data_IF_845089450054
#
_entry.id   IF_845089450054
#
_cell.length_a   1.000
_cell.length_b   1.000
_cell.length_c   1.000
_cell.angle_alpha   90.00
_cell.angle_beta   90.00
_cell.angle_gamma   90.00
#
_symmetry.space_group_name_H-M   'P 1'
#
loop_
_entity.id
_entity.type
_entity.pdbx_description
1 polymer ?
#
# COMPACT_ATOMS: atom_id res chain seq x y z
N UNK A 1 39.73 -27.88 13.95
CA UNK A 1 39.74 -26.48 14.32
C UNK A 1 39.01 -26.08 12.75
N UNK A 2 37.50 -25.82 13.64
CA UNK A 2 36.24 -25.26 12.76
C UNK A 2 35.84 -24.14 12.89
N UNK A 3 35.57 -23.46 11.65
CA UNK A 3 34.41 -22.20 11.62
C UNK A 3 35.95 -20.79 11.78
N UNK A 4 36.50 -20.54 10.68
CA UNK A 4 36.87 -18.93 10.03
C UNK A 4 36.33 -18.82 8.60
N UNK A 5 34.88 -18.72 8.69
CA UNK A 5 34.26 -18.73 7.53
C UNK A 5 32.90 -17.97 7.54
N UNK A 6 32.68 -17.19 8.49
CA UNK A 6 31.34 -16.88 8.77
C UNK A 6 31.28 -15.71 8.47
N UNK A 7 32.02 -14.63 7.84
CA UNK A 7 31.40 -13.13 7.44
C UNK A 7 31.39 -12.80 5.84
N UNK A 8 31.62 -13.15 5.12
CA UNK A 8 31.38 -13.12 3.80
C UNK A 8 30.32 -13.18 3.54
N UNK A 9 28.99 -14.43 3.61
CA UNK A 9 27.51 -14.46 3.64
C UNK A 9 26.68 -14.30 5.00
N UNK A 10 26.86 -14.05 6.03
CA UNK A 10 26.11 -13.27 6.78
C UNK A 10 25.36 -12.19 6.24
N UNK A 11 26.18 -11.29 6.03
CA UNK A 11 25.54 -10.08 5.54
C UNK A 11 24.71 -10.50 3.69
N UNK A 12 23.66 -10.77 3.34
CA UNK A 12 23.26 -10.95 2.49
C UNK A 12 22.84 -9.70 1.41
N UNK A 13 22.71 -9.76 0.60
CA UNK A 13 22.59 -8.68 -0.79
C UNK A 13 23.45 -7.80 -1.05
N UNK A 14 24.75 -8.11 -0.81
CA UNK A 14 25.95 -6.81 -0.73
C UNK A 14 25.75 -6.27 0.88
N UNK A 15 25.17 -6.52 1.54
CA UNK A 15 25.67 -5.62 3.11
C UNK A 15 26.61 -6.31 3.86
N UNK A 16 27.00 -4.77 4.39
CA UNK A 16 28.56 -4.34 4.77
C UNK A 16 28.29 -5.12 6.39
N UNK A 17 29.39 -6.49 6.86
CA UNK A 17 29.60 -6.95 7.87
C UNK A 17 30.65 -5.86 8.59
N UNK A 18 29.81 -5.48 10.22
CA UNK A 18 30.95 -4.88 11.13
C UNK A 18 30.51 -5.62 12.29
N UNK A 19 32.16 -6.13 12.67
CA UNK A 19 32.66 -6.92 14.11
C UNK A 19 32.23 -5.87 15.22
N UNK A 20 31.81 -6.00 16.41
CA UNK A 20 32.27 -4.70 17.38
C UNK A 20 32.85 -6.03 18.32
N UNK A 21 34.39 -5.69 18.35
CA UNK A 21 34.91 -6.66 19.39
C UNK A 21 34.85 -6.49 20.60
N UNK A 22 34.24 -5.67 20.89
CA UNK A 22 33.89 -5.17 22.69
C UNK A 22 32.59 -6.49 23.27
N UNK A 23 31.62 -6.45 22.61
CA UNK A 23 30.64 -7.27 22.58
C UNK A 23 30.62 -8.25 21.98
N UNK A 24 31.75 -9.10 21.12
CA UNK A 24 31.70 -10.07 20.01
C UNK A 24 30.37 -10.09 19.53
N UNK A 25 29.60 -9.28 19.20
CA UNK A 25 28.61 -9.16 18.56
C UNK A 25 29.22 -8.62 16.87
N UNK A 26 27.79 -9.33 15.69
CA UNK A 26 28.89 -9.46 14.66
C UNK A 26 27.08 -8.61 13.86
N UNK A 27 26.98 -7.13 13.08
CA UNK A 27 25.91 -6.28 13.01
C UNK A 27 26.19 -6.38 11.10
N UNK A 28 25.06 -5.95 10.70
CA UNK A 28 24.98 -5.87 9.17
C UNK A 28 24.23 -4.29 9.13
N UNK A 29 24.81 -3.69 8.30
CA UNK A 29 24.90 -2.46 7.33
C UNK A 29 24.19 -2.55 6.00
N UNK A 30 22.72 -2.84 6.07
CA UNK A 30 22.07 -2.95 4.56
C UNK A 30 22.49 -1.83 3.75
N UNK A 31 22.00 -2.31 2.54
CA UNK A 31 21.46 -0.91 1.60
C UNK A 31 20.38 -0.34 1.41
N UNK A 32 20.05 -0.03 0.49
CA UNK A 32 18.70 1.20 0.95
C UNK A 32 17.32 -0.04 0.79
N UNK A 33 17.75 -0.51 -0.25
CA UNK A 33 16.50 -1.69 -0.71
C UNK A 33 16.47 -2.75 0.29
N UNK A 34 17.38 -3.22 1.26
CA UNK A 34 17.37 -4.30 1.74
C UNK A 34 16.86 -3.98 3.53
N UNK A 35 16.70 -4.78 4.30
CA UNK A 35 16.35 -4.78 5.95
C UNK A 35 16.17 -6.04 6.43
N UNK A 36 16.20 -6.36 7.44
CA UNK A 36 16.72 -7.54 8.40
C UNK A 36 17.77 -7.18 8.81
N UNK A 37 18.33 -8.03 10.11
CA UNK A 37 19.59 -8.21 10.86
C UNK A 37 21.00 -9.14 9.70
N UNK A 38 20.10 -9.47 8.91
CA UNK A 38 21.06 -9.59 7.79
C UNK A 38 20.84 -9.37 6.55
N UNK A 39 20.22 -8.00 6.32
CA UNK A 39 19.97 -7.81 4.95
C UNK A 39 19.32 -8.90 4.09
N UNK A 40 18.61 -9.81 4.90
CA UNK A 40 17.56 -10.62 4.11
C UNK A 40 16.17 -10.27 3.57
N UNK A 41 15.47 -9.29 4.17
CA UNK A 41 14.32 -8.88 3.09
C UNK A 41 14.62 -7.35 2.38
N UNK A 42 14.02 -8.12 1.46
CA UNK A 42 13.56 -6.46 0.57
C UNK A 42 13.07 -5.71 1.57
N UNK A 43 13.90 -4.36 1.55
CA UNK A 43 12.61 -3.36 1.34
C UNK A 43 11.81 -2.81 0.08
N UNK A 44 11.23 -3.35 0.07
CA UNK A 44 9.93 -2.88 -0.91
C UNK A 44 9.79 -1.72 -0.33
N UNK A 45 11.02 -0.78 -1.21
CA UNK A 45 10.23 0.62 -1.34
C UNK A 45 8.99 0.73 -2.24
N UNK A 46 7.87 0.36 -1.66
CA UNK A 46 7.00 0.93 -1.52
C UNK A 46 7.55 2.52 -1.14
N UNK A 47 8.30 3.16 -2.23
CA UNK A 47 8.07 4.29 -2.14
C UNK A 47 6.47 4.73 -2.24
N UNK A 48 6.17 5.24 -1.20
CA UNK A 48 5.19 6.70 -1.60
C UNK A 48 6.24 7.28 -3.13
N UNK A 49 5.68 6.50 -4.34
CA UNK A 49 5.86 6.84 -5.46
C UNK A 49 4.32 7.81 -5.46
N UNK A 50 4.06 7.72 -4.50
CA UNK A 50 2.93 9.17 -3.87
C UNK A 50 3.86 10.67 -3.69
N UNK A 51 5.04 10.72 -4.51
CA UNK A 51 5.94 12.01 -5.10
C UNK A 51 5.53 11.89 -6.50
N UNK A 52 4.55 11.28 -7.70
CA UNK A 52 4.79 11.21 -8.63
C UNK A 52 3.80 10.49 -9.25
N UNK A 53 2.85 10.02 -8.61
CA UNK A 53 1.84 9.38 -9.53
C UNK A 53 0.65 9.24 -8.89
N UNK A 54 0.27 10.70 -8.45
CA UNK A 54 -0.86 11.14 -7.61
C UNK A 54 -1.63 11.92 -9.17
N UNK A 55 -1.58 11.44 -10.07
CA UNK A 55 -2.07 12.20 -11.54
C UNK A 55 -2.83 10.58 -12.37
N UNK A 56 -2.02 9.85 -12.00
CA UNK A 56 -2.61 8.56 -12.91
C UNK A 56 -3.68 7.89 -12.04
N UNK A 57 -3.14 8.00 -10.43
CA UNK A 57 -4.78 7.50 -9.74
C UNK A 57 -5.84 8.21 -9.48
N UNK A 58 -5.38 9.22 -9.90
CA UNK A 58 -6.79 10.53 -9.92
C UNK A 58 -7.45 10.62 -10.98
N UNK A 59 -6.38 10.59 -12.41
CA UNK A 59 -6.95 10.59 -13.26
C UNK A 59 -8.18 9.39 -13.83
N UNK A 60 -7.35 8.00 -13.18
CA UNK A 60 -8.28 6.93 -13.28
C UNK A 60 -9.47 6.61 -12.13
N UNK A 61 -9.70 7.61 -11.13
CA UNK A 61 -10.99 7.53 -10.35
C UNK A 61 -11.76 8.51 -10.91
N UNK A 62 -11.36 9.53 -11.35
CA UNK A 62 -12.10 10.98 -11.93
C UNK A 62 -12.68 10.18 -13.12
N UNK A 63 -12.00 9.59 -13.72
CA UNK A 63 -13.13 8.66 -15.46
C UNK A 63 -13.80 7.71 -14.96
N UNK A 64 -13.49 6.86 -14.18
CA UNK A 64 -14.34 6.00 -13.58
C UNK A 64 -15.73 6.71 -12.66
N UNK A 65 -16.02 7.80 -11.99
CA UNK A 65 -16.27 8.94 -11.28
C UNK A 65 -17.67 9.35 -12.21
N UNK A 66 -16.68 9.79 -13.69
CA UNK A 66 -17.71 10.15 -14.65
C UNK A 66 -18.31 9.32 -15.42
N UNK A 67 -17.54 8.13 -15.71
CA UNK A 67 -18.69 7.16 -16.71
C UNK A 67 -19.70 7.00 -15.21
N UNK A 68 -19.76 6.40 -14.15
CA UNK A 68 -20.73 6.17 -13.51
C UNK A 68 -21.38 7.37 -13.45
N UNK A 69 -21.63 8.43 -13.62
CA UNK A 69 -22.69 9.42 -13.48
C UNK A 69 -22.66 9.39 -14.71
N UNK A 70 -22.18 9.12 -16.16
CA UNK A 70 -23.08 9.25 -17.20
C UNK A 70 -23.56 8.01 -17.53
N UNK A 71 -23.39 6.98 -16.53
CA UNK A 71 -24.17 5.93 -16.90
C UNK A 71 -25.52 5.93 -15.61
N UNK A 72 -26.10 7.04 -15.48
CA UNK A 72 -27.24 7.55 -14.59
C UNK A 72 -28.12 7.33 -15.89
N UNK A 73 -29.08 6.49 -16.05
CA UNK A 73 -29.55 6.36 -17.11
C UNK A 73 -30.91 7.47 -16.96
N UNK A 74 -31.49 8.27 -18.15
CA UNK A 74 -32.66 9.06 -17.88
C UNK A 74 -34.02 8.10 -18.24
N UNK A 75 -34.12 7.69 -16.66
CA UNK A 75 -34.99 7.22 -16.62
C UNK A 75 -36.25 8.57 -16.40
N UNK A 76 -37.22 8.79 -17.24
CA UNK A 76 -38.15 9.54 -16.78
C UNK A 76 -39.51 9.36 -16.08
N UNK A 77 -39.43 9.80 -15.00
CA UNK A 77 -40.46 10.29 -14.39
C UNK A 77 -41.94 9.92 -14.75
N UNK A 78 -41.87 8.57 -14.16
CA UNK A 78 -43.49 8.39 -13.80
C UNK A 78 -44.06 8.82 -12.65
N UNK A 79 -44.90 9.65 -12.22
CA UNK A 79 -45.60 10.62 -11.54
C UNK A 79 -46.43 9.57 -11.01
N UNK A 80 -46.26 8.46 -9.77
CA UNK A 80 -47.55 7.99 -9.47
C UNK A 80 -47.21 8.74 -7.96
N UNK A 81 -48.40 9.81 -8.10
CA UNK A 81 -49.25 9.96 -6.02
C UNK A 81 -48.37 9.49 -4.92
N UNK A 82 -47.80 10.84 -4.09
CA UNK A 82 -47.58 11.19 -2.59
C UNK A 82 -49.43 10.01 -2.19
N UNK A 83 -49.29 8.71 -2.05
CA UNK A 83 -50.29 8.37 -1.08
C UNK A 83 -49.78 7.01 -0.14
N UNK A 84 -49.00 7.66 0.70
CA UNK A 84 -49.26 7.15 2.08
C UNK A 84 -49.71 7.66 3.11
N UNK A 85 -50.47 7.25 3.80
CA UNK A 85 -51.93 8.15 4.65
C UNK A 85 -52.63 9.30 3.85
N UNK A 86 -53.45 8.74 3.81
CA UNK A 86 -55.17 9.60 4.21
C UNK A 86 -55.77 8.55 5.22
N UNK A 87 -56.10 9.53 6.59
CA UNK A 87 -56.47 8.68 7.37
C UNK A 87 -57.63 9.38 7.72
N UNK A 88 -59.13 8.69 7.33
CA UNK A 88 -60.84 9.07 7.56
C UNK A 88 -60.89 9.27 8.89
N UNK A 89 -61.53 10.48 8.86
CA UNK A 89 -62.48 10.68 10.02
C UNK A 89 -63.23 10.05 10.23
N UNK A 90 -63.10 9.05 11.67
CA UNK A 90 -64.23 8.22 12.43
C UNK A 90 -65.37 9.59 12.52
N UNK A 91 -66.95 9.43 12.31
CA UNK A 91 -68.11 10.12 12.90
C UNK A 91 -68.16 10.08 14.05
#
# INVERSE_FOLDING_TARGET
>A
MMYMYLETSYCMNGGTCLKIPFMDTLTCVCSENYKGSRCELDQLLITAHDAGETELIAAVVIIFLLLVWKAKPKNQQKNSEQQYWRVEPRD
#
